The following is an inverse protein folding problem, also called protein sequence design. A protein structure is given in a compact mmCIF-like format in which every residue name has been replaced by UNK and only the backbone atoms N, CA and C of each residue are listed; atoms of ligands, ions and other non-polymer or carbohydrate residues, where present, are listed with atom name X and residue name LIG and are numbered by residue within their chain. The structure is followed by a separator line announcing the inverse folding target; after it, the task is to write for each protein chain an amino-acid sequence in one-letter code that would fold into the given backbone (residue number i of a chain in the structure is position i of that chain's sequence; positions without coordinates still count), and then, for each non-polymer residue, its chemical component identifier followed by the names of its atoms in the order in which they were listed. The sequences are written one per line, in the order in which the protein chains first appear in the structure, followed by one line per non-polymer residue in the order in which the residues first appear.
data_IF_787425534437
#
_entry.id   IF_787425534437
#
_cell.length_a   1.000
_cell.length_b   1.000
_cell.length_c   1.000
_cell.angle_alpha   90.00
_cell.angle_beta   90.00
_cell.angle_gamma   90.00
#
_symmetry.space_group_name_H-M   'P 1'
#
loop_
_entity.id
_entity.type
_entity.pdbx_description
1 polymer ?
#
# COMPACT_ATOMS: atom_id res chain seq x y z
N UNK A 1 -28.53 -0.25 2.79
CA UNK A 1 -27.54 0.14 2.40
C UNK A 1 -28.23 0.52 1.00
N UNK A 2 -28.38 -0.69 0.55
CA UNK A 2 -28.74 -0.30 -1.24
C UNK A 2 -29.47 0.41 -1.46
N UNK A 3 -31.20 0.60 -0.67
CA UNK A 3 -31.61 1.26 -0.93
C UNK A 3 -31.89 3.04 -0.74
N UNK A 4 -30.75 3.52 0.41
CA UNK A 4 -29.97 4.57 0.15
C UNK A 4 -29.19 4.94 -0.82
N UNK A 5 -28.57 4.22 -1.51
CA UNK A 5 -27.88 4.24 -2.96
C UNK A 5 -28.78 4.46 -3.53
N UNK A 6 -29.46 3.87 -3.88
CA UNK A 6 -30.61 4.20 -5.06
C UNK A 6 -31.52 5.49 -4.94
N UNK A 7 -31.82 5.73 -3.24
CA UNK A 7 -32.73 6.90 -3.15
C UNK A 7 -32.27 8.19 -3.40
N UNK A 8 -30.66 8.48 -2.59
CA UNK A 8 -30.37 9.40 -2.49
C UNK A 8 -28.94 9.61 -3.23
N UNK A 9 -28.46 9.28 -4.23
CA UNK A 9 -27.52 9.21 -4.78
C UNK A 9 -27.57 9.45 -6.13
N UNK A 10 -27.20 10.49 -6.93
CA UNK A 10 -27.30 10.62 -8.21
C UNK A 10 -25.91 9.85 -9.50
N UNK A 11 -25.32 10.06 -8.72
CA UNK A 11 -24.00 9.26 -8.90
C UNK A 11 -23.06 8.90 -7.72
N UNK A 12 -22.23 7.80 -8.28
CA UNK A 12 -21.51 6.91 -7.16
C UNK A 12 -20.31 6.77 -7.68
N UNK A 13 -19.50 7.08 -6.99
CA UNK A 13 -17.75 7.15 -7.78
C UNK A 13 -17.15 6.02 -7.21
N UNK A 14 -16.10 4.84 -7.98
CA UNK A 14 -15.84 3.59 -7.43
C UNK A 14 -13.93 3.90 -7.71
N UNK A 15 -13.52 4.61 -6.73
CA UNK A 15 -11.77 4.79 -6.72
C UNK A 15 -10.95 3.56 -7.18
N UNK A 16 -11.47 3.27 -8.54
CA UNK A 16 -10.24 1.87 -9.13
C UNK A 16 -10.82 2.03 -10.55
N UNK A 17 -10.13 0.96 -11.21
CA UNK A 17 -10.40 0.26 -12.44
C UNK A 17 -11.42 -1.28 -12.11
N UNK A 18 -12.20 -0.77 -13.06
CA UNK A 18 -12.88 -2.29 -13.01
C UNK A 18 -12.38 -3.92 -13.19
N UNK A 19 -10.93 -3.31 -14.32
CA UNK A 19 -10.20 -4.47 -14.41
C UNK A 19 -9.82 -5.08 -13.25
N UNK A 20 -9.34 -4.08 -12.20
CA UNK A 20 -9.34 -4.52 -11.07
C UNK A 20 -9.52 -5.03 -10.11
N UNK A 21 -10.88 -4.46 -9.67
CA UNK A 21 -12.12 -4.91 -8.80
C UNK A 21 -13.37 -4.42 -9.45
N UNK A 22 -14.45 -5.06 -9.51
CA UNK A 22 -15.47 -4.93 -9.86
C UNK A 22 -16.50 -5.21 -8.73
N UNK A 23 -16.84 -4.65 -8.17
CA UNK A 23 -17.84 -4.33 -6.65
C UNK A 23 -19.38 -4.56 -7.46
N UNK A 24 -19.63 -4.42 -8.62
CA UNK A 24 -21.14 -4.73 -9.36
C UNK A 24 -21.51 -6.26 -9.21
N UNK A 25 -20.24 -7.00 -9.78
CA UNK A 25 -20.52 -8.30 -10.24
C UNK A 25 -19.64 -8.64 -8.96
N UNK A 26 -18.90 -8.21 -8.05
CA UNK A 26 -18.65 -9.05 -6.26
C UNK A 26 -20.05 -9.06 -5.73
N UNK A 27 -21.10 -8.21 -5.49
CA UNK A 27 -22.02 -7.95 -4.92
C UNK A 27 -23.12 -7.98 -5.17
N UNK A 28 -23.27 -8.28 -6.55
CA UNK A 28 -24.71 -8.46 -7.73
C UNK A 28 -25.73 -7.67 -7.33
N UNK A 29 -24.98 -6.07 -7.40
CA UNK A 29 -25.40 -5.04 -7.00
C UNK A 29 -26.50 -4.40 -8.42
N UNK A 30 -27.80 -4.33 -7.74
CA UNK A 30 -28.76 -4.43 -9.05
C UNK A 30 -28.56 -2.93 -10.20
N UNK A 31 -29.24 -3.31 -11.61
CA UNK A 31 -28.97 -2.42 -12.43
C UNK A 31 -29.15 -1.08 -12.52
N UNK A 32 -30.40 -0.86 -11.48
CA UNK A 32 -30.54 0.71 -11.32
C UNK A 32 -29.91 2.01 -10.32
N UNK A 33 -28.47 0.56 -9.45
CA UNK A 33 -27.67 1.35 -8.78
C UNK A 33 -26.95 1.37 -9.75
N UNK A 34 -25.87 0.04 -10.32
CA UNK A 34 -24.90 0.77 -11.12
C UNK A 34 -25.19 1.09 -12.72
N UNK A 35 -25.84 2.02 -12.84
CA UNK A 35 -26.29 2.66 -13.84
C UNK A 35 -25.45 4.09 -13.47
N UNK A 36 -25.47 4.39 -11.90
CA UNK A 36 -24.83 5.44 -11.11
C UNK A 36 -23.60 5.27 -11.02
N UNK A 37 -23.14 4.24 -10.94
CA UNK A 37 -21.79 3.88 -10.39
C UNK A 37 -20.45 3.98 -11.60
N UNK A 38 -20.18 4.72 -11.33
CA UNK A 38 -18.97 5.30 -12.18
C UNK A 38 -17.00 4.79 -11.47
N UNK A 39 -16.60 4.20 -12.35
CA UNK A 39 -15.02 4.13 -12.27
C UNK A 39 -14.19 5.32 -12.64
N UNK A 40 -13.50 5.91 -11.64
CA UNK A 40 -12.99 7.17 -11.76
C UNK A 40 -11.20 6.41 -11.87
N UNK A 41 -10.49 5.67 -11.45
CA UNK A 41 -9.39 5.50 -11.84
C UNK A 41 -8.79 5.88 -10.24
N UNK A 42 -7.42 5.03 -10.26
CA UNK A 42 -7.11 5.33 -8.71
C UNK A 42 -6.32 6.46 -9.01
N UNK A 43 -6.21 7.32 -7.43
CA UNK A 43 -6.10 8.71 -7.40
C UNK A 43 -4.49 8.77 -7.24
N UNK A 44 -3.92 9.62 -7.25
CA UNK A 44 -2.01 9.87 -7.28
C UNK A 44 -1.90 10.47 -6.06
N UNK A 45 -0.59 10.15 -5.37
CA UNK A 45 -0.12 11.06 -4.34
C UNK A 45 0.88 12.31 -4.84
N UNK A 46 0.95 13.08 -4.66
CA UNK A 46 1.87 14.14 -4.66
C UNK A 46 3.64 13.57 -4.73
N UNK A 47 4.29 13.39 -5.60
CA UNK A 47 5.54 13.22 -5.90
C UNK A 47 6.62 13.74 -5.53
N UNK A 48 6.91 13.64 -4.11
CA UNK A 48 8.17 14.50 -3.37
C UNK A 48 9.40 14.98 -4.57
N UNK A 49 10.07 15.76 -4.51
CA UNK A 49 11.03 16.31 -5.06
C UNK A 49 12.64 15.50 -4.97
N UNK A 50 13.48 15.19 -5.88
CA UNK A 50 14.81 14.72 -5.68
C UNK A 50 15.39 14.60 -4.34
N UNK A 51 15.56 16.18 -3.86
CA UNK A 51 16.38 16.71 -2.46
C UNK A 51 15.08 16.24 -1.45
N UNK A 52 14.22 16.42 -1.57
CA UNK A 52 13.88 15.87 -0.63
C UNK A 52 13.71 14.11 -0.18
N UNK A 53 13.40 13.39 -1.41
CA UNK A 53 14.18 11.99 -1.16
C UNK A 53 15.25 11.90 -0.64
N UNK A 54 16.24 12.66 -0.99
CA UNK A 54 17.80 12.99 -0.54
C UNK A 54 17.86 13.16 0.69
N UNK A 55 16.84 14.04 1.62
CA UNK A 55 16.49 14.16 3.04
C UNK A 55 16.49 13.27 3.69
N UNK A 56 15.29 12.68 2.91
CA UNK A 56 14.84 11.39 3.74
C UNK A 56 15.67 10.27 4.24
N UNK A 57 16.85 10.05 2.69
CA UNK A 57 17.81 9.25 3.07
C UNK A 57 19.36 9.59 4.06
N UNK A 58 19.24 10.62 3.93
CA UNK A 58 19.94 11.15 4.80
C UNK A 58 19.76 11.04 6.34
N UNK A 59 18.51 11.87 6.81
CA UNK A 59 18.12 11.43 8.05
C UNK A 59 18.09 9.86 8.40
N UNK A 60 17.52 9.13 7.61
CA UNK A 60 18.24 7.83 8.11
C UNK A 60 19.58 7.02 7.96
N UNK A 61 20.42 7.88 7.99
CA UNK A 61 21.48 7.18 7.40
C UNK A 61 21.60 6.22 6.74
N UNK A 62 21.05 6.39 5.59
CA UNK A 62 21.50 5.52 4.59
C UNK A 62 22.88 5.88 3.43
N UNK A 63 23.76 4.89 3.64
CA UNK A 63 24.84 5.17 2.66
C UNK A 63 24.43 5.11 1.05
N UNK A 64 25.61 5.57 0.48
CA UNK A 64 25.70 5.29 -1.37
C UNK A 64 24.92 4.09 -1.61
N UNK A 65 23.91 3.50 -2.47
CA UNK A 65 23.99 2.19 -2.74
C UNK A 65 23.06 1.33 -1.36
N UNK A 66 23.18 1.81 -0.49
CA UNK A 66 22.60 0.85 0.48
C UNK A 66 20.82 0.88 0.10
N UNK A 67 20.24 -0.10 0.68
CA UNK A 67 19.10 -0.79 0.39
C UNK A 67 18.09 -0.12 1.67
N UNK A 68 16.93 0.17 1.23
CA UNK A 68 15.69 0.60 1.82
C UNK A 68 14.49 -0.31 2.46
N UNK A 69 14.36 -0.80 3.18
CA UNK A 69 13.03 -2.15 3.22
C UNK A 69 12.31 -1.11 4.24
N UNK A 70 10.84 -0.41 3.92
CA UNK A 70 9.51 0.48 4.71
C UNK A 70 8.57 -0.67 5.06
N UNK A 71 8.58 -0.99 6.05
CA UNK A 71 7.00 -1.95 6.91
C UNK A 71 6.13 -0.95 7.06
N UNK A 72 5.38 -1.34 7.18
CA UNK A 72 3.96 -0.27 7.26
C UNK A 72 2.79 -0.95 7.28
N UNK A 73 1.68 -0.72 8.13
CA UNK A 73 0.42 -1.39 8.75
C UNK A 73 -0.74 0.25 8.32
N UNK A 74 -0.03 0.86 7.31
CA UNK A 74 -1.25 1.85 7.71
C UNK A 74 -2.17 2.21 8.71
N UNK A 75 -3.00 2.37 9.02
CA UNK A 75 -3.97 2.35 10.17
C UNK A 75 -3.31 2.09 11.51
N UNK A 76 -3.03 0.67 11.50
CA UNK A 76 -2.36 -0.51 12.22
C UNK A 76 -3.21 -1.23 12.88
N UNK A 77 -4.13 -0.95 13.27
CA UNK A 77 -5.16 -1.45 14.32
C UNK A 77 -4.78 -2.95 14.14
N UNK A 78 -4.96 -4.02 12.95
CA UNK A 78 -5.03 -5.30 12.72
C UNK A 78 -3.59 -6.10 12.29
N UNK A 79 -2.63 -4.71 12.31
CA UNK A 79 -1.13 -4.92 11.57
C UNK A 79 -0.30 -5.38 12.49
N UNK A 80 -0.73 -5.69 13.78
CA UNK A 80 0.58 -6.46 14.43
C UNK A 80 0.94 -7.38 14.30
N UNK A 81 0.72 -8.58 13.66
CA UNK A 81 1.16 -9.77 12.97
C UNK A 81 2.28 -9.43 12.18
N UNK A 82 1.75 -8.23 11.07
CA UNK A 82 2.98 -8.24 10.09
C UNK A 82 4.64 -7.57 10.64
N UNK A 83 4.58 -6.90 11.43
CA UNK A 83 5.22 -6.13 12.68
C UNK A 83 6.11 -7.50 13.33
N UNK A 84 5.18 -7.94 13.53
CA UNK A 84 5.89 -9.48 14.38
C UNK A 84 6.82 -10.51 13.67
N UNK A 85 6.30 -10.53 12.77
CA UNK A 85 6.79 -11.78 11.97
C UNK A 85 7.85 -11.23 11.30
N UNK A 86 7.69 -9.95 10.72
CA UNK A 86 8.68 -9.17 10.57
C UNK A 86 10.23 -8.87 11.48
N UNK A 87 10.02 -8.83 12.58
CA UNK A 87 11.15 -8.52 13.38
C UNK A 87 11.38 -9.78 14.08
N UNK A 88 10.12 -11.27 13.86
CA UNK A 88 11.11 -12.65 14.09
C UNK A 88 11.80 -13.09 12.53
N UNK A 89 11.56 -12.70 11.76
CA UNK A 89 12.76 -12.37 10.46
C UNK A 89 13.94 -12.15 10.90
N UNK A 90 14.05 -10.94 11.59
CA UNK A 90 14.99 -10.44 11.84
C UNK A 90 16.02 -10.70 12.94
N UNK A 91 15.31 -11.12 14.08
CA UNK A 91 15.85 -11.89 15.23
C UNK A 91 16.49 -13.30 14.79
N UNK A 92 15.67 -14.10 13.58
CA UNK A 92 16.17 -15.17 12.61
C UNK A 92 17.73 -15.17 12.38
N UNK A 93 17.89 -14.12 11.55
CA UNK A 93 19.31 -13.51 11.05
C UNK A 93 20.59 -14.00 11.85
N UNK A 94 21.15 -15.01 11.08
CA UNK A 94 22.72 -14.44 11.64
C UNK A 94 23.57 -13.62 11.52
N UNK A 95 23.04 -12.67 10.46
CA UNK A 95 23.24 -11.62 9.92
C UNK A 95 22.89 -10.78 9.78
N UNK A 96 23.49 -9.25 9.84
CA UNK A 96 21.90 -8.15 9.96
C UNK A 96 21.94 -8.57 8.18
N UNK A 97 21.18 -8.10 7.73
CA UNK A 97 20.42 -8.07 6.32
C UNK A 97 21.08 -7.10 5.28
N UNK A 98 21.29 -7.32 3.90
CA UNK A 98 21.81 -6.53 3.07
C UNK A 98 20.98 -5.22 2.74
N UNK A 99 20.20 -4.61 3.79
CA UNK A 99 19.30 -3.57 3.52
C UNK A 99 18.94 -2.83 5.11
N UNK A 100 18.82 -1.47 5.11
CA UNK A 100 17.98 -1.43 5.84
C UNK A 100 16.68 -1.33 6.47
N UNK A 101 16.62 -1.01 7.51
CA UNK A 101 14.83 -1.54 8.21
C UNK A 101 14.21 0.02 8.78
N UNK A 102 13.14 0.03 8.34
CA UNK A 102 11.89 1.18 9.06
C UNK A 102 11.15 0.49 9.51
N UNK A 103 10.53 0.75 10.44
CA UNK A 103 8.77 0.04 10.97
C UNK A 103 8.19 1.46 11.17
N UNK A 104 6.44 1.18 10.59
CA UNK A 104 5.77 2.44 10.80
C UNK A 104 4.76 1.97 11.27
N UNK A 105 4.00 1.67 12.45
CA UNK A 105 3.41 0.90 13.04
C UNK A 105 1.72 1.08 13.05
N UNK A 106 1.89 2.59 12.82
CA UNK A 106 0.04 3.29 12.36
C UNK A 106 -0.01 3.84 13.67
N UNK A 107 -1.22 4.71 13.78
CA UNK A 107 -2.03 5.45 15.07
C UNK A 107 -2.97 4.23 15.69
N UNK A 108 -3.12 3.58 15.03
CA UNK A 108 -4.18 2.84 16.09
C UNK A 108 -3.54 1.40 16.23
N UNK A 109 -2.68 1.34 16.37
CA UNK A 109 -1.93 -0.48 16.80
C UNK A 109 -2.19 -0.13 18.27
N UNK A 110 -2.48 -1.04 18.89
CA UNK A 110 -2.62 -1.20 20.27
C UNK A 110 -1.46 -0.71 20.82
N UNK A 111 -1.87 0.09 21.91
CA UNK A 111 -0.53 0.44 23.08
C UNK A 111 0.52 -0.48 23.45
N UNK A 112 -0.06 -1.93 23.90
CA UNK A 112 1.06 -2.93 24.02
C UNK A 112 1.65 -3.49 23.18
N UNK A 113 1.27 -3.68 22.04
CA UNK A 113 1.33 -4.42 20.84
C UNK A 113 3.00 -3.33 20.20
N UNK A 114 2.59 -2.33 19.76
CA UNK A 114 3.34 -1.32 19.43
C UNK A 114 4.42 -0.81 20.47
N UNK A 115 4.37 -1.16 21.82
CA UNK A 115 5.80 -1.12 23.13
C UNK A 115 6.27 -2.11 22.71
N UNK A 116 5.91 -3.56 22.21
CA UNK A 116 6.90 -4.31 22.06
C UNK A 116 7.21 -4.51 20.85
N UNK A 117 6.91 -4.12 19.90
CA UNK A 117 7.42 -3.63 17.99
C UNK A 117 8.86 -2.60 18.88
N UNK A 118 8.73 -1.82 19.45
CA UNK A 118 9.31 -0.64 19.47
C UNK A 118 10.70 -1.46 20.40
N UNK A 119 10.47 -1.87 21.53
CA UNK A 119 11.77 -2.51 22.53
C UNK A 119 12.36 -3.60 21.10
N UNK A 120 11.62 -4.52 20.60
CA UNK A 120 12.30 -5.44 19.95
C UNK A 120 12.76 -4.66 18.92
N UNK A 121 12.85 -3.98 17.92
CA UNK A 121 12.91 -3.36 17.07
C UNK A 121 14.14 -2.49 17.27
N UNK A 122 14.13 -1.65 18.71
CA UNK A 122 15.21 -1.07 18.87
C UNK A 122 16.43 -1.87 19.56
N UNK A 123 16.01 -3.05 20.11
CA UNK A 123 17.59 -4.64 20.20
C UNK A 123 18.11 -4.59 18.97
N UNK A 124 17.95 -4.39 18.01
CA UNK A 124 18.14 -4.69 16.72
C UNK A 124 18.60 -3.55 15.97
N UNK A 125 18.69 -2.31 16.59
CA UNK A 125 18.96 -1.05 15.89
C UNK A 125 18.25 -0.44 14.62
N UNK A 126 16.78 -1.06 14.96
CA UNK A 126 15.84 -0.91 13.38
C UNK A 126 15.25 0.68 14.31
N UNK A 127 14.90 1.15 13.37
CA UNK A 127 14.44 2.73 13.12
C UNK A 127 12.95 2.80 13.46
N UNK A 128 12.18 2.84 13.89
CA UNK A 128 10.36 2.59 14.07
C UNK A 128 9.86 4.04 14.38
N UNK A 129 8.61 4.11 14.14
CA UNK A 129 8.25 5.64 14.14
C UNK A 129 6.62 5.02 14.74
N UNK A 130 6.00 5.60 15.32
CA UNK A 130 4.37 5.22 15.53
C UNK A 130 3.57 6.40 14.43
N UNK A 131 3.99 7.03 13.61
CA UNK A 131 3.32 7.59 12.51
C UNK A 131 4.51 8.66 12.05
N UNK A 132 4.28 8.19 10.57
CA UNK A 132 5.62 9.04 10.63
C UNK A 132 4.91 10.61 9.04
N UNK A 133 4.75 11.60 8.86
CA UNK A 133 4.02 12.39 8.49
C UNK A 133 3.79 12.82 6.95
N UNK A 134 4.75 12.43 6.69
CA UNK A 134 5.25 12.21 5.00
C UNK A 134 5.17 11.21 4.49
N UNK A 135 4.52 10.20 4.28
CA UNK A 135 4.54 8.91 3.93
C UNK A 135 4.87 8.84 2.46
N UNK A 136 4.82 9.56 1.88
CA UNK A 136 5.31 9.94 -0.04
C UNK A 136 6.53 9.80 0.18
N UNK A 137 7.30 10.73 1.00
CA UNK A 137 8.95 10.84 1.06
C UNK A 137 9.61 9.53 1.41
N UNK A 138 9.32 8.89 2.41
CA UNK A 138 9.33 7.48 2.89
C UNK A 138 9.62 6.41 2.06
N UNK A 139 8.44 6.43 1.18
CA UNK A 139 7.92 5.48 0.33
C UNK A 139 8.30 6.13 -1.29
N UNK A 140 9.01 6.80 -1.24
CA UNK A 140 9.83 7.30 -2.86
C UNK A 140 11.31 7.27 -2.38
N UNK A 141 11.62 7.04 -0.72
CA UNK A 141 13.24 6.78 -0.42
C UNK A 141 13.54 5.52 -0.47
N UNK A 142 12.08 4.30 -0.07
CA UNK A 142 12.41 3.00 -0.12
C UNK A 142 12.74 2.17 -1.21
N UNK A 143 13.50 1.55 -1.45
CA UNK A 143 13.56 0.01 -2.36
C UNK A 143 12.77 -0.50 -2.93
N UNK A 144 11.64 -1.06 -1.24
CA UNK A 144 10.34 -2.09 -1.04
C UNK A 144 9.86 -1.55 -0.13
N UNK A 145 8.58 -1.48 -0.36
CA UNK A 145 7.46 -1.32 0.56
C UNK A 145 6.92 -2.42 1.24
N UNK A 146 6.67 -3.09 2.46
CA UNK A 146 6.32 -4.15 2.90
C UNK A 146 4.76 -3.17 3.27
N UNK A 147 3.63 -3.81 2.82
CA UNK A 147 2.26 -3.00 3.73
C UNK A 147 1.10 -4.03 3.63
N UNK A 148 -0.19 -4.01 4.01
CA UNK A 148 -1.01 -5.08 3.89
C UNK A 148 -1.86 -4.32 2.79
N UNK A 149 -1.91 -3.51 2.52
CA UNK A 149 -2.54 -2.77 0.71
C UNK A 149 -3.95 -2.32 1.11
N UNK A 150 -3.87 -1.90 2.09
CA UNK A 150 -4.82 -0.64 1.84
C UNK A 150 -5.31 0.54 0.59
N UNK A 151 -6.14 0.45 0.43
CA UNK A 151 -6.34 1.52 -1.15
C UNK A 151 -5.25 3.06 -1.05
N UNK A 152 -4.83 3.14 -0.02
CA UNK A 152 -4.69 4.80 0.21
C UNK A 152 -2.83 4.32 0.19
N UNK A 153 -2.40 3.46 0.83
CA UNK A 153 -1.16 3.25 0.75
C UNK A 153 -0.72 2.82 -0.34
N UNK A 154 -1.56 1.88 -1.06
CA UNK A 154 -1.24 1.47 -2.48
C UNK A 154 -1.18 2.29 -3.58
N UNK A 155 -1.93 3.62 -3.50
CA UNK A 155 -1.76 4.12 -4.40
C UNK A 155 -0.36 5.54 -4.32
N UNK A 156 -0.09 5.25 -2.46
CA UNK A 156 0.81 6.28 -1.80
C UNK A 156 2.27 4.97 -2.84
N UNK A 157 2.29 4.14 -2.74
CA UNK A 157 3.62 3.36 -3.19
C UNK A 157 3.77 3.51 -4.54
N UNK A 158 3.18 3.32 -4.72
CA UNK A 158 2.53 3.08 -6.49
C UNK A 158 2.60 4.42 -7.54
N UNK A 159 1.95 5.13 -6.71
CA UNK A 159 2.41 6.97 -7.22
C UNK A 159 4.49 7.19 -7.04
N UNK A 160 4.99 6.11 -6.25
CA UNK A 160 6.36 6.80 -5.83
C UNK A 160 7.11 6.43 -7.10
N UNK A 161 6.56 4.67 -7.45
CA UNK A 161 7.68 3.85 -8.77
C UNK A 161 7.95 2.61 -7.66
N UNK A 162 7.49 2.66 -6.57
CA UNK A 162 8.28 2.13 -5.23
C UNK A 162 7.55 0.80 -5.56
N UNK A 163 8.77 -0.56 -4.93
CA UNK A 163 8.03 -1.76 -5.54
C UNK A 163 7.16 -2.23 -4.19
N UNK A 164 6.29 -2.66 -4.13
CA UNK A 164 5.05 -3.23 -2.81
C UNK A 164 5.42 -4.66 -2.63
N UNK A 165 5.69 -5.30 -1.13
CA UNK A 165 5.08 -6.19 -1.06
C UNK A 165 3.79 -6.47 -0.43
N UNK A 166 3.08 -7.18 -0.42
CA UNK A 166 1.67 -7.16 0.21
C UNK A 166 1.28 -8.06 1.47
N UNK A 167 1.00 -7.86 1.86
CA UNK A 167 0.34 -8.95 3.51
C UNK A 167 -1.02 -8.64 3.68
N UNK A 168 -1.84 -8.93 2.90
CA UNK A 168 -3.48 -8.50 2.71
C UNK A 168 -3.81 -9.61 3.68
N UNK A 169 -4.69 -8.73 4.79
CA UNK A 169 -6.09 -8.88 5.11
C UNK A 169 -7.00 -9.86 4.56
N UNK A 170 -7.82 -10.85 5.12
CA UNK A 170 -8.46 -11.36 4.45
C UNK A 170 -9.74 -11.66 5.17
N UNK A 171 -9.52 -11.16 6.42
CA UNK A 171 -11.13 -11.46 7.44
C UNK A 171 -10.90 -10.14 8.34
N UNK A 172 -12.05 -9.48 8.27
CA UNK A 172 -13.41 -10.10 7.83
C UNK A 172 -13.54 -9.41 6.59
N UNK A 173 -12.84 -8.73 5.82
CA UNK A 173 -13.51 -7.66 4.58
C UNK A 173 -11.99 -8.48 3.65
N UNK A 174 -12.54 -8.40 2.96
CA UNK A 174 -11.79 -9.30 1.80
C UNK A 174 -11.03 -8.08 0.49
N UNK A 175 -11.25 -7.28 1.19
CA UNK A 175 -10.99 -5.93 -0.11
C UNK A 175 -9.39 -5.76 -0.61
N UNK A 176 -8.19 -6.35 0.47
CA UNK A 176 -7.28 -6.47 0.48
C UNK A 176 -6.55 -7.19 -0.44
N UNK A 177 -6.85 -8.95 -0.07
CA UNK A 177 -6.65 -10.19 -0.71
C UNK A 177 -7.09 -9.45 -2.08
N UNK A 178 -8.40 -8.91 -2.37
CA UNK A 178 -8.30 -9.07 -3.76
C UNK A 178 -7.77 -8.74 -4.83
N UNK A 179 -7.26 -7.04 -3.97
CA UNK A 179 -6.88 -6.24 -4.45
C UNK A 179 -5.34 -6.32 -4.99
N UNK A 180 -4.78 -6.93 -4.06
CA UNK A 180 -3.41 -7.55 -4.32
C UNK A 180 -3.40 -8.87 -5.33
N UNK A 181 -4.06 -9.92 -5.39
CA UNK A 181 -4.05 -10.91 -6.50
C UNK A 181 -3.94 -9.78 -8.06
N UNK A 182 -5.07 -8.75 -7.76
CA UNK A 182 -5.70 -8.49 -9.19
C UNK A 182 -4.02 -7.25 -9.73
N UNK A 183 -3.37 -7.01 -8.80
CA UNK A 183 -2.41 -5.85 -8.88
C UNK A 183 -0.91 -7.09 -8.52
N UNK A 184 -1.30 -7.98 -8.54
CA UNK A 184 0.00 -9.05 -8.70
C UNK A 184 -0.10 -9.35 -10.18
N UNK A 185 -1.29 -10.06 -10.50
CA UNK A 185 -1.61 -10.36 -11.87
C UNK A 185 -1.05 -9.14 -13.03
N UNK A 186 -0.47 -8.35 -12.22
CA UNK A 186 0.08 -6.99 -13.51
C UNK A 186 1.66 -6.64 -13.13
N UNK A 187 1.42 -7.52 -12.68
CA UNK A 187 2.71 -7.43 -11.96
C UNK A 187 3.41 -5.73 -11.32
N UNK A 188 2.16 -4.97 -10.88
CA UNK A 188 2.15 -3.76 -10.08
C UNK A 188 2.65 -4.31 -8.65
N UNK A 189 2.59 -5.15 -7.94
CA UNK A 189 2.88 -5.87 -6.51
C UNK A 189 3.45 -7.35 -6.36
N UNK A 190 3.77 -7.47 -5.99
CA UNK A 190 3.77 -8.78 -4.92
C UNK A 190 3.21 -8.81 -3.72
N UNK A 191 2.76 -10.33 -3.76
CA UNK A 191 2.01 -10.64 -2.06
C UNK A 191 2.57 -11.85 -1.71
N UNK A 192 1.87 -12.00 -0.54
CA UNK A 192 2.30 -13.39 0.40
C UNK A 192 0.72 -13.12 1.00
N UNK A 193 -0.24 -14.39 1.09
CA UNK A 193 -1.39 -14.38 1.50
C UNK A 193 -0.67 -14.59 3.13
N UNK A 194 -2.48 -14.44 3.99
CA UNK A 194 -2.08 -14.25 5.08
C UNK A 194 -1.95 -15.73 5.78
N UNK A 195 -1.99 -17.12 5.16
CA UNK A 195 -2.01 -18.83 5.60
C UNK A 195 -0.29 -18.69 5.68
N UNK A 196 0.05 -17.72 4.41
CA UNK A 196 1.67 -18.45 4.06
C UNK A 196 2.91 -17.31 4.73
N UNK A 197 2.23 -16.66 5.45
CA UNK A 197 3.10 -15.41 6.04
C UNK A 197 3.70 -16.15 7.57
N UNK A 198 4.84 -15.88 6.71
CA UNK A 198 6.23 -16.91 7.47
C UNK A 198 7.49 -16.37 7.99
N UNK A 199 8.11 -15.91 8.86
CA UNK A 199 9.78 -15.07 8.63
C UNK A 199 10.58 -15.67 7.06
N UNK A 200 10.63 -16.80 7.02
CA UNK A 200 11.32 -17.17 5.97
C UNK A 200 10.81 -16.62 4.98
N UNK A 201 9.76 -17.28 4.49
CA UNK A 201 9.20 -16.53 3.36
C UNK A 201 9.06 -15.06 2.73
N UNK A 202 8.94 -14.35 3.79
CA UNK A 202 9.14 -13.14 3.99
C UNK A 202 10.16 -12.43 3.67
N UNK A 203 11.48 -13.40 4.25
CA UNK A 203 12.54 -12.58 3.93
C UNK A 203 13.05 -12.90 2.12
N UNK A 204 12.67 -14.74 2.24
CA UNK A 204 12.83 -14.73 0.73
C UNK A 204 12.35 -14.31 -0.73
N UNK A 205 10.77 -13.53 -0.46
CA UNK A 205 10.75 -12.63 -0.77
C UNK A 205 10.78 -11.37 -1.13
N UNK A 206 11.90 -10.38 -0.03
CA UNK A 206 12.12 -9.46 0.14
C UNK A 206 13.22 -9.66 -0.71
N UNK A 207 14.34 -10.42 -0.39
CA UNK A 207 15.95 -10.55 -1.42
C UNK A 207 14.92 -10.53 -2.66
N UNK A 208 14.55 -11.72 -2.79
CA UNK A 208 13.86 -11.75 -4.36
C UNK A 208 13.70 -10.61 -5.28
N UNK A 209 12.61 -9.71 -4.75
CA UNK A 209 12.39 -8.18 -4.80
C UNK A 209 13.30 -7.38 -5.33
N UNK A 210 14.68 -7.39 -4.07
CA UNK A 210 15.73 -6.18 -4.02
C UNK A 210 16.51 -6.52 -5.72
N UNK A 211 16.47 -8.08 -6.15
CA UNK A 211 17.30 -8.83 -6.90
C UNK A 211 17.29 -8.61 -8.04
N UNK A 212 15.64 -8.68 -8.03
CA UNK A 212 14.71 -9.03 -9.53
C UNK A 212 13.71 -7.31 -9.90
N UNK A 213 14.35 -6.46 -9.49
CA UNK A 213 13.12 -5.05 -9.53
C UNK A 213 12.66 -4.93 -10.79
N UNK A 214 13.22 -5.32 -11.96
CA UNK A 214 12.69 -4.31 -13.04
C UNK A 214 11.19 -5.00 -13.94
N UNK A 215 10.39 -6.07 -13.59
CA UNK A 215 9.13 -6.70 -14.15
C UNK A 215 8.47 -5.36 -13.48
N UNK A 216 8.49 -5.17 -12.07
CA UNK A 216 7.69 -4.56 -11.49
C UNK A 216 7.93 -2.83 -11.79
N UNK A 217 8.82 -2.33 -11.65
CA UNK A 217 8.98 -0.67 -12.83
C UNK A 217 8.48 -0.75 -13.79
N UNK A 218 8.29 -1.63 -14.89
CA UNK A 218 8.14 -1.50 -16.58
C UNK A 218 6.90 -1.82 -15.73
N UNK A 219 6.36 -2.41 -15.18
CA UNK A 219 4.70 -2.88 -14.83
C UNK A 219 4.50 -1.03 -14.38
N UNK A 220 4.76 -0.54 -13.42
CA UNK A 220 4.31 0.56 -12.82
C UNK A 220 4.55 1.92 -13.75
N UNK A 221 5.78 1.67 -14.49
CA UNK A 221 5.67 2.84 -15.73
C UNK A 221 4.32 3.04 -16.81
N UNK A 222 4.13 2.15 -16.90
CA UNK A 222 2.61 2.14 -17.67
C UNK A 222 1.33 2.27 -17.04
N UNK A 223 1.22 1.94 -15.59
CA UNK A 223 0.30 2.44 -14.84
C UNK A 223 -0.13 3.46 -14.40
N UNK A 224 -1.54 4.30 -14.95
CA UNK A 224 -2.40 5.51 -15.08
C UNK A 224 -2.80 5.44 -14.01
N UNK A 225 -2.69 6.63 -13.05
CA UNK A 225 -3.73 7.56 -12.19
C UNK A 225 -4.72 8.53 -12.92
N UNK A 226 -5.97 8.07 -12.91
CA UNK A 226 -6.81 8.44 -13.97
C UNK A 226 -8.36 9.16 -13.12
N UNK A 227 -8.00 9.28 -11.49
CA UNK A 227 -8.73 9.72 -10.56
C UNK A 227 -8.96 10.82 -10.55
N UNK A 228 -8.29 11.90 -10.24
CA UNK A 228 -8.75 13.49 -10.14
C UNK A 228 -9.24 13.76 -11.82
N UNK A 229 -8.16 13.26 -12.91
CA UNK A 229 -8.92 13.82 -13.49
C UNK A 229 -10.14 13.72 -14.41
N UNK A 230 -10.77 12.41 -14.33
CA UNK A 230 -12.13 11.54 -14.67
C UNK A 230 -13.42 12.27 -13.57
N UNK A 231 -12.97 12.44 -12.19
CA UNK A 231 -13.64 13.65 -11.38
C UNK A 231 -14.19 14.94 -11.73
N UNK A 232 -12.99 15.48 -12.07
CA UNK A 232 -13.16 16.82 -12.91
C UNK A 232 -14.08 16.84 -14.07
N UNK A 233 -13.74 15.94 -14.55
CA UNK A 233 -14.47 15.95 -15.66
C UNK A 233 -16.02 15.50 -15.44
N UNK A 234 -16.24 14.80 -14.58
CA UNK A 234 -17.55 14.47 -14.50
C UNK A 234 -17.87 15.80 -13.70
N UNK A 235 -17.46 16.41 -12.73
CA UNK A 235 -17.94 17.33 -12.27
C UNK A 235 -18.36 18.68 -13.41
N UNK A 236 -17.43 18.83 -14.30
CA UNK A 236 -18.06 19.73 -15.44
C UNK A 236 -19.51 19.69 -16.00
N UNK A 237 -19.61 18.26 -16.32
CA UNK A 237 -20.47 17.77 -17.28
C UNK A 237 -21.92 17.90 -16.57
N UNK A 238 -21.95 17.44 -15.22
CA UNK A 238 -22.78 17.74 -14.11
C UNK A 238 -23.56 19.00 -13.66
N UNK A 239 -21.89 20.13 -13.65
CA UNK A 239 -22.60 21.47 -13.91
C UNK A 239 -24.05 22.04 -14.81
N UNK A 240 -22.81 21.59 -16.68
CA UNK A 240 -23.25 21.75 -17.64
C UNK A 240 -24.92 21.35 -17.70
N UNK A 241 -25.47 19.96 -17.14
CA UNK A 241 -27.05 19.55 -17.05
C UNK A 241 -27.96 19.97 -16.46
N UNK A 242 -27.16 21.19 -15.36
CA UNK A 242 -28.35 21.70 -14.30
C UNK A 242 -28.64 23.13 -14.82
N UNK A 243 -27.66 23.51 -15.80
CA UNK A 243 -28.43 25.15 -16.18
C UNK A 243 -28.83 24.91 -17.81
#
# INVERSE_FOLDING_TARGET
VYEHLEMLYSEIWIYGNREFYDPIAEYDISESISQKMHFTGYIPRKVPSKEAVRTVKKELGLKNGEKLVVVTTGGGGDGFRVMDTYLAMLESLSQPPPYKSVLITGPFMPKQSRRDVFKRARRMGVRTYHFYRQMEKIFAAADIVVSMGGYNTLCEILGQGTISLVIPRETPRQEQIIRARSFHRQDLVEYIPWADYAPDILRDKILYLLENPEPYREAMSRFKFTGIETMQRRLVNFRCKRA
#
